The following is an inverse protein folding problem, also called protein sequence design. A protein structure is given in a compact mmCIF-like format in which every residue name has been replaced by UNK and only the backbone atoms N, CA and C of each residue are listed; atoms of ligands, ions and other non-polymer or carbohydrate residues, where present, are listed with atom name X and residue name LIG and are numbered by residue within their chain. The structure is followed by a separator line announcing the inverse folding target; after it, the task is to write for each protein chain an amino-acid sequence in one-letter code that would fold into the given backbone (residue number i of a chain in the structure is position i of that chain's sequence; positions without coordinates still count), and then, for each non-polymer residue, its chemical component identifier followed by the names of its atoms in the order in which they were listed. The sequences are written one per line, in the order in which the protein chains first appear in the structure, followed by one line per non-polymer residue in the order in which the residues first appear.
data_IF_694806665172
#
_entry.id   IF_694806665172
#
_cell.length_a   1.000
_cell.length_b   1.000
_cell.length_c   1.000
_cell.angle_alpha   90.00
_cell.angle_beta   90.00
_cell.angle_gamma   90.00
#
_symmetry.space_group_name_H-M   'P 1'
#
loop_
_entity.id
_entity.type
_entity.pdbx_description
1 polymer ?
#
# COMPACT_ATOMS: atom_id res chain seq x y z
N UNK A 1 3.23 -3.63 32.52
CA UNK A 1 2.87 -4.04 31.70
C UNK A 1 2.38 -3.22 30.71
N UNK A 2 1.91 -4.26 29.09
CA UNK A 2 2.21 -3.74 27.66
C UNK A 2 1.48 -4.32 27.36
N UNK A 3 0.26 -3.51 26.05
CA UNK A 3 -0.50 -3.46 25.61
C UNK A 3 -0.48 -4.53 24.57
N UNK A 4 -0.10 -6.29 24.35
CA UNK A 4 0.24 -6.55 22.98
C UNK A 4 -0.67 -6.91 21.99
N UNK A 5 -0.61 -6.88 20.64
CA UNK A 5 -1.64 -7.42 19.82
C UNK A 5 -2.98 -6.42 19.31
N UNK A 6 -2.87 -5.73 20.34
CA UNK A 6 -4.37 -4.78 19.91
C UNK A 6 -4.53 -3.58 18.87
N UNK A 7 -2.75 -3.47 18.28
CA UNK A 7 -2.83 -2.24 17.97
C UNK A 7 -2.26 -2.77 16.53
N UNK A 8 -2.54 -4.04 16.19
CA UNK A 8 -1.36 -4.40 14.81
C UNK A 8 -2.44 -4.27 13.44
N UNK A 9 -3.72 -4.98 14.01
CA UNK A 9 -4.58 -4.10 12.78
C UNK A 9 -4.70 -2.63 12.62
N UNK A 10 -4.53 -2.26 13.62
CA UNK A 10 -4.93 -0.20 13.30
C UNK A 10 -3.06 0.38 12.79
N UNK A 11 -2.30 -0.79 12.99
CA UNK A 11 -1.37 0.30 12.20
C UNK A 11 -1.44 -0.45 10.81
N UNK A 12 -1.75 -1.87 10.33
CA UNK A 12 -1.81 -2.79 8.94
C UNK A 12 -2.40 -1.42 8.56
N UNK A 13 -4.06 -1.21 8.89
CA UNK A 13 -4.86 0.04 8.33
C UNK A 13 -4.45 1.08 7.73
N UNK A 14 -3.27 1.79 8.83
CA UNK A 14 -2.91 2.46 8.54
C UNK A 14 -1.75 3.14 7.58
N UNK A 15 -0.65 1.55 7.71
CA UNK A 15 -0.12 1.50 6.61
C UNK A 15 -0.55 1.34 4.91
N UNK A 16 -2.02 0.60 4.78
CA UNK A 16 -2.39 1.18 3.68
C UNK A 16 -3.04 2.58 3.16
N UNK A 17 -3.88 3.40 4.46
CA UNK A 17 -3.96 4.29 4.12
C UNK A 17 -2.84 5.32 3.57
N UNK A 18 -1.40 5.25 4.34
CA UNK A 18 -0.27 6.00 3.84
C UNK A 18 -0.15 5.45 2.27
N UNK A 19 -0.01 4.31 1.98
CA UNK A 19 0.27 3.62 0.56
C UNK A 19 -0.47 4.38 -0.68
N UNK A 20 -1.83 4.55 -0.16
CA UNK A 20 -3.14 4.81 -1.27
C UNK A 20 -2.75 6.23 -1.60
N UNK A 21 -2.44 7.34 -0.23
CA UNK A 21 -2.32 8.26 -0.03
C UNK A 21 -1.42 9.15 -1.21
N UNK A 22 -0.02 8.01 -0.88
CA UNK A 22 0.53 8.78 -1.71
C UNK A 22 0.35 7.84 -3.36
N UNK A 23 0.09 6.94 -3.58
CA UNK A 23 -0.30 6.71 -4.70
C UNK A 23 -1.08 7.43 -5.54
N UNK A 24 -2.21 7.76 -4.84
CA UNK A 24 -3.05 8.31 -5.11
C UNK A 24 -3.24 9.76 -5.80
N UNK A 25 -1.63 10.26 -4.83
CA UNK A 25 -1.97 11.79 -4.40
C UNK A 25 -2.61 12.56 -3.52
N UNK A 26 -3.46 11.64 -2.90
CA UNK A 26 -4.55 12.42 -2.06
C UNK A 26 -4.27 13.67 -1.10
N UNK A 27 -2.91 13.78 -0.66
CA UNK A 27 -2.71 14.85 -0.31
C UNK A 27 -2.34 16.20 -0.75
N UNK A 28 -2.30 15.63 -1.86
CA UNK A 28 -2.05 17.02 -2.76
C UNK A 28 -3.15 17.52 -2.91
N UNK A 29 -4.15 16.32 -3.52
CA UNK A 29 -5.39 16.72 -3.68
C UNK A 29 -6.29 17.55 -3.05
N UNK A 30 -6.01 16.90 -1.45
CA UNK A 30 -7.21 17.73 -0.37
C UNK A 30 -6.31 19.36 -0.33
N UNK A 31 -5.07 19.47 -0.66
CA UNK A 31 -4.43 21.27 -0.53
C UNK A 31 -4.96 21.79 -1.39
N UNK A 32 -5.26 21.24 -2.74
CA UNK A 32 -5.69 21.84 -3.93
C UNK A 32 -6.74 22.33 -3.73
N UNK A 33 -7.77 21.25 -3.33
CA UNK A 33 -9.48 21.49 -2.84
C UNK A 33 -9.84 22.76 -1.91
N UNK A 34 -8.80 22.97 -0.94
CA UNK A 34 -9.00 23.57 0.40
C UNK A 34 -8.54 25.34 -0.11
N UNK A 35 -7.35 25.04 -0.82
CA UNK A 35 -6.92 26.49 -1.41
C UNK A 35 -8.11 27.37 -2.28
N UNK A 36 -9.24 26.67 -2.96
CA UNK A 36 -9.66 26.81 -3.85
C UNK A 36 -9.10 27.00 -5.34
N UNK A 37 -8.32 26.36 -5.58
CA UNK A 37 -7.69 26.26 -6.71
C UNK A 37 -8.17 25.40 -7.79
N UNK A 38 -8.98 24.28 -7.11
CA UNK A 38 -9.47 23.44 -8.37
C UNK A 38 -10.45 23.70 -9.50
N UNK A 39 -9.43 23.98 -10.89
CA UNK A 39 -10.05 24.79 -11.73
C UNK A 39 -11.52 23.56 -12.69
N UNK A 40 -11.31 22.73 -12.09
CA UNK A 40 -12.44 21.02 -12.78
C UNK A 40 -11.60 20.14 -13.14
N UNK A 41 -12.34 19.39 -14.05
CA UNK A 41 -11.99 17.87 -14.41
C UNK A 41 -10.92 17.95 -15.27
N UNK A 42 -9.57 17.78 -15.11
CA UNK A 42 -8.79 17.48 -16.78
C UNK A 42 -7.91 15.84 -16.48
N UNK A 43 -7.69 15.43 -17.20
CA UNK A 43 -7.28 13.62 -17.98
C UNK A 43 -5.72 13.58 -17.12
N UNK A 44 -5.25 14.92 -17.29
CA UNK A 44 -3.84 14.49 -16.69
C UNK A 44 -3.85 15.66 -14.83
N UNK A 45 -4.96 15.98 -14.72
CA UNK A 45 -5.31 16.74 -13.35
C UNK A 45 -4.35 15.17 -12.07
N UNK A 46 -3.76 15.34 -11.61
CA UNK A 46 -3.63 14.17 -10.01
C UNK A 46 -3.15 12.83 -10.85
N UNK A 47 -2.82 12.81 -12.03
CA UNK A 47 -2.53 11.45 -12.51
C UNK A 47 -1.72 10.67 -10.97
N UNK A 48 -1.85 9.52 -11.07
CA UNK A 48 -0.98 8.77 -9.75
C UNK A 48 -0.55 7.86 -10.38
N UNK A 49 0.12 6.63 -9.72
CA UNK A 49 0.01 5.38 -9.89
C UNK A 49 -1.04 4.11 -9.56
N UNK A 50 -1.10 3.13 -10.45
CA UNK A 50 -2.02 2.33 -10.21
C UNK A 50 -1.33 1.17 -9.09
N UNK A 51 -1.97 0.15 -8.29
CA UNK A 51 -1.44 -0.52 -7.24
C UNK A 51 -1.74 -2.19 -8.04
N UNK A 52 -2.39 -1.94 -8.65
CA UNK A 52 -2.79 -3.63 -9.62
C UNK A 52 -1.34 -4.28 -9.96
N UNK A 53 -0.95 -4.94 -9.81
CA UNK A 53 0.16 -6.02 -10.40
C UNK A 53 1.45 -5.56 -10.23
N UNK A 54 1.89 -4.62 -9.15
CA UNK A 54 2.42 -3.84 -8.56
C UNK A 54 3.31 -4.79 -7.55
N UNK A 55 3.95 -5.46 -6.86
CA UNK A 55 4.76 -5.95 -5.85
C UNK A 55 4.86 -5.21 -4.99
N UNK A 56 4.78 -5.74 -3.92
CA UNK A 56 4.67 -4.99 -2.15
C UNK A 56 5.78 -5.66 -1.37
N UNK A 57 7.05 -4.70 -1.40
CA UNK A 57 7.87 -5.44 -0.18
C UNK A 57 7.43 -5.17 0.62
N UNK A 58 7.45 -6.31 1.67
CA UNK A 58 7.43 -5.53 3.02
C UNK A 58 8.90 -6.19 4.06
N UNK A 59 9.19 -5.57 4.80
CA UNK A 59 10.64 -5.73 5.63
C UNK A 59 10.29 -5.82 7.02
N UNK A 60 10.36 -7.12 7.73
CA UNK A 60 10.01 -7.34 8.87
C UNK A 60 8.53 -8.23 9.19
N UNK A 61 8.29 -9.14 9.33
CA UNK A 61 7.41 -10.41 8.41
C UNK A 61 6.70 -10.60 10.67
N UNK A 62 6.49 -9.68 11.17
CA UNK A 62 6.20 -9.76 12.79
C UNK A 62 4.20 -9.50 12.40
N UNK A 63 3.30 -9.54 13.71
CA UNK A 63 2.37 -9.52 13.06
C UNK A 63 1.68 -8.27 12.84
N UNK A 64 2.07 -7.10 12.42
CA UNK A 64 1.62 -6.21 11.70
C UNK A 64 2.10 -6.48 10.10
N UNK A 65 2.91 -6.89 9.75
CA UNK A 65 3.92 -7.25 8.62
C UNK A 65 2.66 -7.85 7.82
N UNK A 66 2.33 -9.58 8.63
CA UNK A 66 1.41 -10.19 8.25
C UNK A 66 0.11 -9.78 7.95
N UNK A 67 -0.45 -8.90 9.08
CA UNK A 67 -1.94 -7.78 8.35
C UNK A 67 -1.69 -7.08 7.46
N UNK A 68 -0.93 -6.41 6.84
CA UNK A 68 -0.02 -5.66 5.67
C UNK A 68 -0.25 -6.61 4.39
N UNK A 69 0.09 -7.26 4.31
CA UNK A 69 0.23 -8.82 3.33
C UNK A 69 -1.00 -9.29 3.31
N UNK A 70 -1.90 -9.93 4.23
CA UNK A 70 -3.34 -10.37 3.93
C UNK A 70 -4.19 -9.39 3.16
N UNK A 71 -4.11 -7.68 3.26
CA UNK A 71 -4.94 -7.04 2.93
C UNK A 71 -4.49 -6.49 1.80
N UNK A 72 -2.82 -7.03 0.87
CA UNK A 72 -2.84 -6.90 -0.52
C UNK A 72 -3.36 -7.71 -1.57
N UNK A 73 -4.03 -9.17 -0.78
CA UNK A 73 -4.36 -9.90 -1.84
C UNK A 73 -5.47 -9.92 -3.01
N UNK A 74 -6.00 -8.54 -2.37
CA UNK A 74 -7.30 -7.87 -3.03
C UNK A 74 -6.37 -6.61 -4.36
N UNK A 75 -5.17 -6.66 -4.33
CA UNK A 75 -4.75 -5.28 -5.15
C UNK A 75 -3.73 -6.47 -6.10
N UNK A 76 -3.18 -7.62 -5.33
CA UNK A 76 -1.62 -8.19 -6.05
C UNK A 76 -2.21 -9.07 -7.48
N UNK A 77 -3.32 -9.73 -7.40
CA UNK A 77 -3.70 -10.78 -8.37
C UNK A 77 -3.53 -10.32 -9.18
N UNK A 78 -2.26 -10.06 -10.21
CA UNK A 78 -1.91 -10.22 -11.50
C UNK A 78 -1.58 -11.41 -12.22
N UNK A 79 -2.72 -11.66 -13.08
CA UNK A 79 -2.71 -13.24 -13.77
C UNK A 79 -2.17 -13.34 -14.71
N UNK A 80 -1.01 -13.71 -14.26
CA UNK A 80 0.42 -13.20 -15.31
C UNK A 80 1.11 -14.84 -14.95
N UNK A 81 0.64 -15.98 -16.01
CA UNK A 81 1.61 -16.93 -15.63
C UNK A 81 2.89 -17.24 -15.65
N UNK A 82 3.06 -17.33 -14.37
CA UNK A 82 4.64 -18.37 -13.87
C UNK A 82 4.99 -18.05 -12.85
N UNK A 83 4.87 -19.35 -11.58
CA UNK A 83 5.10 -19.27 -10.53
C UNK A 83 4.53 -18.20 -9.21
N UNK A 84 3.98 -18.51 -8.50
CA UNK A 84 3.83 -18.24 -7.37
C UNK A 84 4.43 -16.54 -6.75
N UNK A 85 3.00 -16.32 -6.36
CA UNK A 85 2.88 -15.07 -5.21
C UNK A 85 3.98 -14.86 -4.72
N UNK A 86 4.46 -13.49 -5.64
CA UNK A 86 5.20 -12.46 -5.24
C UNK A 86 4.75 -11.58 -4.10
N UNK A 87 4.83 -12.00 -3.03
CA UNK A 87 4.66 -11.15 -1.44
C UNK A 87 6.17 -11.44 -1.09
N UNK A 88 6.81 -10.75 -1.81
CA UNK A 88 8.01 -10.27 -1.02
C UNK A 88 8.43 -10.15 0.59
N UNK A 89 7.97 -11.26 1.19
CA UNK A 89 8.27 -11.31 2.70
C UNK A 89 9.87 -11.21 2.71
N UNK A 90 10.44 -10.31 2.95
CA UNK A 90 12.05 -10.24 3.46
C UNK A 90 11.83 -10.96 4.81
N UNK A 91 11.77 -12.08 4.98
CA UNK A 91 11.79 -12.56 6.53
C UNK A 91 13.59 -13.09 6.69
N UNK A 92 14.17 -13.31 6.04
CA UNK A 92 15.86 -13.34 6.28
C UNK A 92 16.58 -13.21 5.33
N UNK A 93 17.29 -11.74 5.02
CA UNK A 93 18.67 -11.46 4.60
C UNK A 93 18.62 -11.85 3.32
N UNK A 94 17.42 -12.50 2.42
CA UNK A 94 17.74 -13.39 1.14
C UNK A 94 17.16 -12.47 0.09
N UNK A 95 17.46 -11.28 -0.88
CA UNK A 95 17.36 -11.28 -1.90
C UNK A 95 17.20 -12.55 -2.86
N UNK A 96 15.87 -13.29 -3.01
CA UNK A 96 15.62 -14.14 -3.89
C UNK A 96 14.92 -13.54 -5.31
N UNK A 97 15.69 -13.60 -6.63
CA UNK A 97 14.85 -12.64 -7.46
C UNK A 97 13.81 -12.91 -8.15
#
# INVERSE_FOLDING_TARGET
TNTPGILSDATADLAWALLLAVVRRVVEGDRIMRAGDFQGWDPLFLLGWDLKGKTLGIVGAGRIGTAVAERSQGWMTSRSGCGALTLAICVSGVLVP
#
